data_IF_616007332177
#
_entry.id   IF_616007332177
#
_cell.length_a   1.000
_cell.length_b   1.000
_cell.length_c   1.000
_cell.angle_alpha   90.00
_cell.angle_beta   90.00
_cell.angle_gamma   90.00
#
_symmetry.space_group_name_H-M   'P 1'
#
loop_
_entity.id
_entity.type
_entity.pdbx_description
1 polymer ?
#
# COMPACT_ATOMS: atom_id res chain seq x y z
N UNK A 1 62.89 -6.34 -1.23
CA UNK A 1 61.14 -5.73 -1.61
C UNK A 1 60.98 -6.60 -2.31
N UNK A 2 60.00 -8.06 -1.83
CA UNK A 2 59.59 -8.73 -2.58
C UNK A 2 58.07 -8.58 -3.36
N UNK A 3 58.10 -8.72 -4.75
CA UNK A 3 56.66 -8.56 -5.59
C UNK A 3 55.34 -8.72 -5.49
N UNK A 4 55.59 -9.51 -3.80
CA UNK A 4 54.19 -9.48 -3.00
C UNK A 4 53.66 -8.35 -2.52
N UNK A 5 54.36 -7.67 -1.61
CA UNK A 5 53.99 -6.21 -0.88
C UNK A 5 53.79 -5.40 -2.09
N UNK A 6 53.98 -5.43 -2.92
CA UNK A 6 53.43 -4.15 -4.23
C UNK A 6 52.18 -5.05 -4.88
N UNK A 7 51.92 -6.24 -5.08
CA UNK A 7 51.03 -6.38 -5.22
C UNK A 7 49.60 -6.60 -4.53
N UNK A 8 49.76 -6.97 -3.52
CA UNK A 8 48.65 -6.86 -2.56
C UNK A 8 48.65 -5.19 -1.74
N UNK A 9 49.47 -4.34 -2.00
CA UNK A 9 49.43 -2.29 -1.61
C UNK A 9 48.26 -2.53 -3.22
N UNK A 10 48.70 -2.74 -4.20
CA UNK A 10 47.67 -2.71 -5.40
C UNK A 10 46.35 -3.25 -5.68
N UNK A 11 45.96 -4.24 -5.10
CA UNK A 11 45.05 -4.79 -5.07
C UNK A 11 44.13 -4.36 -4.50
N UNK A 12 44.35 -4.08 -2.79
CA UNK A 12 43.38 -3.34 -1.94
C UNK A 12 42.41 -2.14 -2.12
N UNK A 13 43.58 -1.25 -3.18
CA UNK A 13 42.51 -0.14 -3.56
C UNK A 13 41.36 -1.09 -4.50
N UNK A 14 41.65 -1.76 -5.62
CA UNK A 14 40.51 -2.20 -6.51
C UNK A 14 39.52 -2.95 -5.58
N UNK A 15 39.75 -3.34 -4.25
CA UNK A 15 38.50 -4.28 -3.45
C UNK A 15 37.52 -3.38 -2.86
N UNK A 16 38.45 -1.86 -2.92
CA UNK A 16 37.68 -0.93 -2.17
C UNK A 16 36.48 -0.18 -3.44
N UNK A 17 37.56 -0.03 -4.55
CA UNK A 17 36.71 0.12 -5.29
C UNK A 17 35.78 -0.75 -5.94
N UNK A 18 35.44 -2.25 -6.37
CA UNK A 18 34.96 -2.64 -6.65
C UNK A 18 33.51 -3.07 -5.37
N UNK A 19 33.08 -2.16 -4.39
CA UNK A 19 32.61 -2.29 -3.65
C UNK A 19 32.15 -0.79 -3.54
N UNK A 20 32.98 0.07 -3.61
CA UNK A 20 32.07 1.30 -4.17
C UNK A 20 31.19 1.38 -5.30
N UNK A 21 31.90 0.29 -6.20
CA UNK A 21 31.03 0.60 -7.73
C UNK A 21 30.19 -0.44 -7.34
N UNK A 22 29.96 -1.58 -6.65
CA UNK A 22 28.66 -1.98 -6.49
C UNK A 22 27.70 -1.71 -5.51
N UNK A 23 27.95 -0.51 -4.51
CA UNK A 23 27.22 0.45 -3.82
C UNK A 23 26.25 1.45 -4.74
N UNK A 24 27.57 2.28 -5.29
CA UNK A 24 27.19 2.76 -6.30
C UNK A 24 25.75 2.46 -7.54
N UNK A 25 26.37 1.19 -8.07
CA UNK A 25 25.71 0.52 -8.90
C UNK A 25 23.89 0.28 -8.13
N UNK A 26 24.26 -0.28 -7.00
CA UNK A 26 22.57 -0.41 -6.18
C UNK A 26 21.86 0.61 -5.49
N UNK A 27 23.08 1.93 -5.46
CA UNK A 27 22.31 3.38 -5.41
C UNK A 27 21.67 3.60 -6.59
N UNK A 28 22.04 3.86 -8.03
CA UNK A 28 21.50 3.58 -9.46
C UNK A 28 20.65 2.98 -9.47
N UNK A 29 20.65 1.49 -9.40
CA UNK A 29 19.54 0.77 -9.93
C UNK A 29 18.13 0.54 -8.55
N UNK A 30 18.60 1.70 -7.96
CA UNK A 30 16.77 1.97 -6.82
C UNK A 30 15.79 2.66 -7.75
N UNK A 31 15.18 1.74 -8.96
CA UNK A 31 14.00 2.45 -9.63
C UNK A 31 12.95 2.84 -9.12
N UNK A 32 12.43 3.71 -9.57
CA UNK A 32 11.48 4.46 -9.14
C UNK A 32 10.27 3.22 -8.19
N UNK A 33 9.58 2.93 -7.47
CA UNK A 33 8.37 2.58 -7.07
C UNK A 33 7.37 2.62 -8.16
N UNK A 34 6.83 1.27 -8.60
CA UNK A 34 5.61 1.55 -9.41
C UNK A 34 4.60 1.62 -8.88
N UNK A 35 3.09 2.48 -9.29
CA UNK A 35 2.02 2.16 -8.75
C UNK A 35 0.93 1.68 -9.98
N UNK A 36 0.39 1.16 -9.07
CA UNK A 36 -0.78 -0.13 -10.02
C UNK A 36 -1.92 0.60 -9.50
N UNK A 37 -3.07 0.83 -10.40
CA UNK A 37 -4.18 1.26 -9.57
C UNK A 37 -4.99 0.00 -10.12
N UNK A 38 -5.89 -0.37 -9.01
CA UNK A 38 -6.67 -1.40 -8.93
C UNK A 38 -8.10 -0.72 -8.40
N UNK A 39 -8.28 0.45 -8.42
CA UNK A 39 -9.78 0.94 -8.27
C UNK A 39 -10.32 1.13 -9.41
N UNK A 40 -12.13 1.19 -9.29
CA UNK A 40 -12.40 1.10 -10.57
C UNK A 40 -12.74 2.39 -11.57
N UNK A 41 -11.91 3.67 -10.86
CA UNK A 41 -11.63 4.95 -11.40
C UNK A 41 -10.39 5.85 -11.45
N UNK A 42 -9.88 5.91 -12.16
CA UNK A 42 -9.02 6.79 -12.52
C UNK A 42 -8.53 7.44 -11.24
N UNK A 43 -7.42 7.88 -10.94
CA UNK A 43 -6.79 8.39 -9.63
C UNK A 43 -5.84 9.75 -9.71
N UNK A 44 -6.44 10.90 -9.49
CA UNK A 44 -5.99 12.18 -9.61
C UNK A 44 -5.06 12.22 -8.11
N UNK A 45 -4.22 12.81 -8.12
CA UNK A 45 -3.28 13.22 -7.46
C UNK A 45 -3.13 14.41 -7.44
N UNK A 46 -3.44 15.46 -6.58
CA UNK A 46 -2.47 16.78 -6.52
C UNK A 46 -2.15 17.15 -5.66
N UNK A 47 -0.67 17.93 -6.24
CA UNK A 47 0.35 17.90 -5.40
C UNK A 47 0.78 19.29 -6.08
N UNK A 48 1.22 19.90 -5.36
CA UNK A 48 1.96 21.30 -5.70
C UNK A 48 1.52 22.49 -6.53
N UNK A 49 0.13 21.85 -7.24
CA UNK A 49 -0.65 22.59 -7.86
C UNK A 49 -0.59 21.84 -10.06
N UNK A 50 -0.11 20.68 -9.35
CA UNK A 50 -0.01 19.46 -10.33
C UNK A 50 -0.64 18.63 -10.42
N UNK A 51 -1.04 17.77 -11.29
CA UNK A 51 -1.97 16.65 -11.71
C UNK A 51 -1.40 15.69 -11.69
N UNK A 52 -1.01 14.46 -11.31
CA UNK A 52 -0.85 13.13 -11.41
C UNK A 52 -1.88 12.18 -11.17
N UNK A 53 -2.01 11.98 -12.55
CA UNK A 53 -3.25 11.03 -12.70
C UNK A 53 -2.54 9.55 -13.09
N UNK A 54 -3.12 8.46 -12.47
CA UNK A 54 -2.85 6.97 -12.03
C UNK A 54 -4.15 6.50 -12.99
N UNK A 55 -3.99 6.19 -13.94
CA UNK A 55 -4.90 5.27 -14.53
C UNK A 55 -5.23 4.33 -13.78
N UNK A 56 -6.83 4.00 -14.02
CA UNK A 56 -6.95 2.59 -13.33
C UNK A 56 -6.61 1.38 -14.51
N UNK A 57 -6.27 0.23 -13.75
CA UNK A 57 -6.09 -0.95 -14.74
C UNK A 57 -6.96 -1.65 -15.16
N UNK A 58 -6.97 -2.59 -15.59
CA UNK A 58 -7.89 -3.31 -16.23
C UNK A 58 -8.69 -4.60 -15.11
N UNK A 59 -7.72 -4.86 -13.63
CA UNK A 59 -8.16 -5.35 -12.88
C UNK A 59 -8.47 -4.22 -11.71
N UNK A 60 -9.76 -5.09 -11.12
CA UNK A 60 -10.04 -4.23 -10.26
C UNK A 60 -10.32 -5.13 -9.10
N UNK A 61 -9.03 -4.89 -8.07
CA UNK A 61 -9.24 -5.36 -6.25
C UNK A 61 -10.64 -5.06 -5.82
N UNK A 62 -11.51 -6.03 -4.80
CA UNK A 62 -12.35 -5.96 -4.30
C UNK A 62 -12.55 -6.96 -3.07
N UNK A 63 -13.26 -6.69 -2.03
CA UNK A 63 -13.18 -7.76 -1.26
C UNK A 63 -14.97 -8.50 -1.47
N UNK A 64 -15.15 -9.37 -1.73
CA UNK A 64 -16.22 -10.37 -1.54
C UNK A 64 -17.22 -9.93 -0.38
N UNK A 65 -18.34 -9.63 -0.71
CA UNK A 65 -19.60 -9.16 0.32
C UNK A 65 -20.24 -10.71 0.77
N UNK A 66 -20.71 -11.27 1.95
CA UNK A 66 -21.69 -12.32 2.12
C UNK A 66 -22.85 -11.76 2.68
N UNK A 67 -23.50 -12.04 2.67
CA UNK A 67 -25.22 -11.80 3.49
C UNK A 67 -25.00 -12.96 4.13
N UNK A 68 -25.88 -12.84 5.28
CA UNK A 68 -25.90 -13.49 6.65
C UNK A 68 -27.78 -13.47 6.73
N UNK A 69 -28.21 -12.42 7.05
CA UNK A 69 -29.40 -12.34 7.01
C UNK A 69 -30.30 -11.17 6.44
N UNK A 70 -31.42 -10.78 6.44
CA UNK A 70 -32.31 -9.90 6.40
C UNK A 70 -32.92 -9.76 7.11
N UNK A 71 -33.19 -8.39 7.82
CA UNK A 71 -34.30 -7.99 8.61
C UNK A 71 -35.00 -7.06 8.45
N UNK A 72 -36.38 -6.45 8.59
CA UNK A 72 -36.79 -5.10 8.12
C UNK A 72 -37.15 -4.72 9.70
N UNK A 73 -36.53 -3.06 10.10
CA UNK A 73 -36.34 -1.86 10.75
C UNK A 73 -37.33 -1.03 10.25
N UNK A 74 -38.48 -0.75 10.63
CA UNK A 74 -39.25 0.89 10.43
C UNK A 74 -39.38 0.53 9.24
N UNK A 75 -39.67 -0.54 8.48
CA UNK A 75 -40.11 -0.95 7.01
C UNK A 75 -38.73 -0.58 5.98
N UNK A 76 -37.46 -0.54 6.89
CA UNK A 76 -36.51 -0.47 5.67
C UNK A 76 -35.64 -1.91 6.25
N UNK A 77 -35.08 -2.55 5.12
CA UNK A 77 -34.40 -3.93 4.56
C UNK A 77 -33.20 -3.05 4.70
N UNK A 78 -32.49 -4.49 6.66
CA UNK A 78 -31.37 -4.28 6.86
C UNK A 78 -30.69 -5.59 6.48
N UNK A 79 -29.66 -5.89 5.94
CA UNK A 79 -29.15 -7.18 5.51
C UNK A 79 -27.49 -6.84 6.37
N UNK A 80 -27.28 -7.98 7.02
CA UNK A 80 -25.98 -8.10 7.83
C UNK A 80 -25.14 -8.82 6.51
N UNK A 81 -24.07 -8.25 6.64
CA UNK A 81 -22.73 -8.60 5.42
C UNK A 81 -21.86 -9.05 6.36
N UNK A 82 -20.71 -9.31 5.90
CA UNK A 82 -19.36 -9.79 6.72
C UNK A 82 -18.38 -10.27 4.75
N UNK A 83 -17.36 -9.63 5.13
CA UNK A 83 -16.38 -9.40 3.78
C UNK A 83 -15.29 -10.72 4.31
N UNK A 84 -15.42 -11.78 3.09
CA UNK A 84 -14.81 -13.10 3.21
C UNK A 84 -13.29 -13.18 2.53
N UNK A 85 -13.26 -13.01 1.19
CA UNK A 85 -12.08 -13.07 0.43
C UNK A 85 -11.88 -11.62 -0.41
N UNK A 86 -10.32 -11.20 -0.68
CA UNK A 86 -9.89 -10.52 -1.85
C UNK A 86 -10.45 -10.97 -2.84
N UNK A 87 -10.83 -10.42 -3.72
CA UNK A 87 -10.54 -10.99 -5.04
C UNK A 87 -10.08 -10.16 -6.03
N UNK A 88 -8.86 -10.40 -6.65
CA UNK A 88 -8.19 -9.79 -8.32
C UNK A 88 -7.36 -8.79 -7.46
N UNK A 89 -6.87 -9.53 -6.32
CA UNK A 89 -5.54 -8.24 -5.65
C UNK A 89 -4.37 -9.66 -6.11
N UNK A 90 -3.28 -8.88 -6.76
CA UNK A 90 -2.15 -9.86 -6.97
C UNK A 90 -1.33 -10.04 -5.39
N UNK A 91 -0.48 -11.25 -5.93
CA UNK A 91 0.51 -11.14 -4.80
C UNK A 91 1.84 -9.94 -4.97
N UNK A 92 2.38 -9.35 -3.58
CA UNK A 92 2.86 -8.57 -3.62
C UNK A 92 4.56 -8.64 -4.31
N UNK A 93 4.82 -7.40 -5.10
CA UNK A 93 6.20 -7.38 -6.17
C UNK A 93 6.70 -6.48 -5.14
N UNK A 94 8.00 -6.88 -5.44
CA UNK A 94 9.38 -6.00 -5.28
C UNK A 94 8.96 -4.57 -6.16
N UNK A 95 9.28 -3.34 -4.90
CA UNK A 95 9.00 -1.82 -5.64
C UNK A 95 7.68 -1.87 -6.69
N UNK A 96 6.62 -2.27 -6.38
CA UNK A 96 5.13 -2.38 -7.06
C UNK A 96 4.41 -1.88 -5.33
N UNK A 97 3.71 -1.17 -5.30
CA UNK A 97 2.38 -0.69 -4.87
C UNK A 97 1.35 -0.86 -5.41
N UNK A 98 0.02 -1.37 -5.20
CA UNK A 98 -1.24 -1.05 -5.18
C UNK A 98 -2.16 -0.68 -4.47
N UNK A 99 -2.88 0.95 -5.59
CA UNK A 99 -3.97 1.70 -5.18
C UNK A 99 -5.11 0.74 -5.17
N UNK A 100 -5.95 0.40 -3.82
CA UNK A 100 -6.97 -0.35 -3.48
C UNK A 100 -8.28 0.60 -2.82
N UNK A 101 -9.04 0.01 -2.81
CA UNK A 101 -10.45 0.94 -1.40
C UNK A 101 -9.90 0.79 -0.64
N UNK A 102 -10.18 1.17 0.28
CA UNK A 102 -9.96 1.59 2.02
C UNK A 102 -10.37 0.17 2.70
N UNK A 103 -11.20 -0.69 2.02
CA UNK A 103 -11.71 -1.66 2.36
C UNK A 103 -11.10 -2.99 2.11
N UNK A 104 -10.46 -2.94 0.79
CA UNK A 104 -9.61 -4.14 0.47
C UNK A 104 -7.97 -3.56 1.28
N UNK A 105 -7.68 -3.00 1.82
CA UNK A 105 -7.20 -2.04 2.63
C UNK A 105 -7.15 -2.99 3.76
N UNK A 106 -8.16 -2.33 4.33
CA UNK A 106 -8.21 -2.95 5.87
C UNK A 106 -8.78 -4.56 5.92
N UNK A 107 -8.88 -5.57 4.88
CA UNK A 107 -8.80 -7.09 4.48
C UNK A 107 -7.43 -7.59 4.49
N UNK A 108 -6.63 -6.96 4.24
CA UNK A 108 -5.49 -7.35 4.02
C UNK A 108 -4.69 -6.47 4.25
N UNK A 109 -4.73 -6.05 6.28
CA UNK A 109 -3.91 -4.79 6.37
C UNK A 109 -2.77 -5.30 6.77
N UNK A 110 -2.02 -6.75 7.11
CA UNK A 110 -0.59 -7.15 7.00
C UNK A 110 -0.21 -6.90 5.36
N UNK A 111 -0.57 -6.26 4.63
CA UNK A 111 0.01 -6.04 3.25
C UNK A 111 0.97 -4.62 3.66
N UNK A 112 2.10 -4.51 3.37
CA UNK A 112 2.78 -3.20 3.47
C UNK A 112 2.73 -2.77 1.88
N UNK A 113 2.21 -2.97 0.84
CA UNK A 113 2.36 -2.46 -0.45
C UNK A 113 0.85 -2.02 -1.29
N UNK A 114 -0.07 -1.99 -0.21
CA UNK A 114 -0.96 -1.25 -0.28
C UNK A 114 -1.39 -0.21 -0.15
N UNK A 115 -2.00 0.74 -1.11
CA UNK A 115 -1.93 1.96 -0.73
C UNK A 115 -3.76 2.15 -1.03
N UNK A 116 -4.23 3.52 -0.79
CA UNK A 116 -5.95 3.99 -1.08
C UNK A 116 -5.65 5.48 -1.39
N UNK A 117 -6.16 5.96 -2.15
CA UNK A 117 -6.30 7.63 -2.23
C UNK A 117 -6.82 8.35 -1.03
N UNK A 118 -6.38 9.16 -0.24
CA UNK A 118 -6.81 10.49 0.89
C UNK A 118 -7.99 10.56 0.32
N UNK A 119 -9.53 10.07 0.53
CA UNK A 119 -10.51 11.02 0.17
C UNK A 119 -11.08 11.98 1.43
N UNK A 120 -10.66 11.51 2.24
CA UNK A 120 -10.57 11.86 3.59
C UNK A 120 -10.36 14.30 3.33
N UNK A 121 -9.56 14.37 2.71
CA UNK A 121 -8.97 15.07 2.83
C UNK A 121 -9.03 15.58 0.81
N UNK A 122 -9.74 15.07 0.13
CA UNK A 122 -10.45 15.02 -1.38
C UNK A 122 -10.25 16.50 -1.93
N UNK A 123 -10.09 17.20 -2.59
CA UNK A 123 -10.24 18.37 -3.43
C UNK A 123 -12.19 17.66 -4.29
N UNK A 124 -12.98 18.10 -4.45
CA UNK A 124 -14.08 17.95 -4.71
C UNK A 124 -14.96 19.70 -5.50
N UNK A 125 -15.77 18.95 -6.36
CA UNK A 125 -16.82 19.71 -7.51
C UNK A 125 -17.34 20.34 -6.75
N UNK A 126 -18.40 21.49 -7.15
CA UNK A 126 -19.14 21.79 -6.57
C UNK A 126 -20.30 21.15 -6.68
N UNK A 127 -20.62 19.81 -7.00
CA UNK A 127 -21.67 18.54 -7.05
C UNK A 127 -21.25 17.49 -5.63
N UNK A 128 -19.81 17.67 -4.99
CA UNK A 128 -18.91 17.34 -3.88
C UNK A 128 -18.53 15.62 -4.18
N UNK A 129 -18.40 15.56 -5.78
CA UNK A 129 -17.54 14.29 -6.46
C UNK A 129 -15.95 14.76 -6.25
N UNK A 130 -15.54 13.63 -6.27
CA UNK A 130 -13.89 13.79 -5.77
C UNK A 130 -13.29 14.16 -6.99
N UNK A 131 -12.51 15.24 -7.39
CA UNK A 131 -11.67 15.31 -8.39
C UNK A 131 -10.40 15.05 -8.36
N UNK A 132 -10.05 15.30 -7.12
CA UNK A 132 -8.24 14.59 -6.87
C UNK A 132 -8.24 14.67 -5.49
N UNK A 133 -7.33 13.69 -5.03
CA UNK A 133 -6.60 13.31 -3.51
C UNK A 133 -5.06 14.04 -3.61
N UNK A 134 -5.09 14.82 -2.22
CA UNK A 134 -3.73 15.40 -2.20
C UNK A 134 -2.27 14.28 -2.00
N UNK A 135 -2.84 13.14 -1.67
CA UNK A 135 -2.34 11.87 -1.93
C UNK A 135 -2.49 10.58 -1.48
N UNK A 136 -2.05 9.30 -1.22
CA UNK A 136 -2.25 7.98 -0.94
C UNK A 136 -1.44 7.55 0.95
N UNK A 137 -3.16 7.30 1.26
CA UNK A 137 -2.36 6.69 2.74
C UNK A 137 -2.53 5.31 2.67
N UNK A 138 -1.78 4.43 3.87
CA UNK A 138 -2.04 3.21 3.92
C UNK A 138 -2.25 2.95 5.51
N UNK A 139 -3.30 1.65 6.40
CA UNK A 139 -3.44 1.15 6.80
C UNK A 139 -2.19 0.80 7.69
N UNK A 140 -1.81 0.68 8.92
CA UNK A 140 -1.02 0.39 9.76
C UNK A 140 -1.33 -0.10 11.02
N UNK A 141 -0.87 -1.41 11.51
CA UNK A 141 -1.35 -1.50 12.70
C UNK A 141 -1.28 -0.46 14.08
N UNK A 142 -2.12 0.02 14.44
CA UNK A 142 -1.57 1.24 16.18
C UNK A 142 -0.72 1.07 16.82
N UNK A 143 0.11 1.03 16.97
CA UNK A 143 0.87 0.94 18.74
C UNK A 143 -0.06 0.20 19.18
N UNK A 144 0.52 -0.52 20.00
CA UNK A 144 -0.71 -1.02 21.09
C UNK A 144 -1.72 -1.69 20.82
N UNK A 145 -2.25 -1.74 19.97
CA UNK A 145 -3.47 -2.59 18.86
C UNK A 145 -3.28 -3.80 19.54
N UNK A 146 -2.42 -4.64 19.46
CA UNK A 146 -2.86 -6.14 19.79
C UNK A 146 -2.95 -6.21 21.54
N UNK A 147 -1.88 -5.41 21.85
CA UNK A 147 -3.12 -5.56 23.52
C UNK A 147 -3.53 -4.89 24.00
N UNK A 148 -4.69 -3.92 23.16
CA UNK A 148 -5.78 -3.45 23.14
C UNK A 148 -6.22 -4.63 22.84
N UNK A 149 -6.44 -5.11 21.74
CA UNK A 149 -7.15 -5.81 21.66
C UNK A 149 -7.38 -7.25 22.63
N UNK A 150 -5.89 -7.94 22.31
CA UNK A 150 -6.12 -8.74 24.02
C UNK A 150 -6.34 -8.34 25.16
N UNK A 151 -6.27 -7.53 26.11
CA UNK A 151 -6.75 -6.86 26.91
C UNK A 151 -8.47 -6.99 27.12
N UNK A 152 -9.26 -6.08 26.20
CA UNK A 152 -10.69 -6.15 26.02
C UNK A 152 -11.02 -7.62 25.48
N UNK A 153 -10.36 -8.78 25.08
CA UNK A 153 -10.89 -10.17 24.98
C UNK A 153 -10.25 -10.81 25.86
N UNK A 154 -9.45 -10.36 26.99
CA UNK A 154 -8.94 -11.18 28.28
C UNK A 154 -10.54 -10.67 29.34
N UNK A 155 -10.96 -9.42 29.50
CA UNK A 155 -12.46 -8.50 29.97
C UNK A 155 -13.11 -9.31 30.09
N UNK A 156 -13.72 -9.47 29.21
CA UNK A 156 -14.82 -11.13 28.75
C UNK A 156 -14.66 -12.21 28.93
N UNK A 157 -13.79 -12.88 29.93
CA UNK A 157 -13.52 -14.06 30.60
C UNK A 157 -13.44 -13.85 31.75
N UNK A 158 -14.97 -13.35 32.06
CA UNK A 158 -15.23 -13.57 34.09
C UNK A 158 -16.96 -13.80 34.31
#
# INVERSE_FOLDING_TARGET
>A
MTEDSVFSKVLHPFRYLSRALQKIKSLLKKEKPVLINLTPHDVVIRQNGEDIVIPRSEKVARVRETEIHTETINGVQVTDIYYDKTLNLPEPKDNTYYIVSIVVAYANCDRQDLVFPDGLNAYRDEKGQIEAVPGLRRVVEAPGATEKIARFFSLDKK
#
